data_IF_822886440703
#
_entry.id   IF_822886440703
#
_cell.length_a   1.000
_cell.length_b   1.000
_cell.length_c   1.000
_cell.angle_alpha   90.00
_cell.angle_beta   90.00
_cell.angle_gamma   90.00
#
_symmetry.space_group_name_H-M   'P 1'
#
loop_
_entity.id
_entity.type
_entity.pdbx_description
1 polymer ?
#
# COMPACT_ATOMS: atom_id res chain seq x y z
N UNK A 1 -0.34 2.20 -12.87
CA UNK A 1 -0.41 1.77 -11.98
C UNK A 1 -1.12 1.42 -10.84
N UNK A 2 -1.38 3.22 -10.04
CA UNK A 2 -2.57 3.95 -9.36
C UNK A 2 -3.83 3.46 -9.40
N UNK A 3 -4.09 3.74 -10.84
CA UNK A 3 -5.19 3.10 -11.28
C UNK A 3 -5.67 1.65 -11.20
N UNK A 4 -4.93 0.94 -11.34
CA UNK A 4 -5.17 -0.72 -11.30
C UNK A 4 -4.98 -0.91 -9.97
N UNK A 5 -4.69 -0.45 -8.88
CA UNK A 5 -4.76 -0.60 -7.47
C UNK A 5 -6.26 0.16 -7.00
N UNK A 6 -6.81 1.46 -7.51
CA UNK A 6 -8.16 1.84 -7.48
C UNK A 6 -8.99 0.89 -7.86
N UNK A 7 -9.00 0.21 -8.90
CA UNK A 7 -9.97 -0.26 -10.23
C UNK A 7 -10.09 -1.50 -9.73
N UNK A 8 -9.13 -2.49 -8.93
CA UNK A 8 -8.98 -3.74 -8.44
C UNK A 8 -9.44 -3.69 -7.13
N UNK A 9 -9.54 -3.11 -6.10
CA UNK A 9 -10.54 -2.83 -4.90
C UNK A 9 -12.00 -2.70 -5.79
N UNK A 10 -12.40 -1.48 -6.21
CA UNK A 10 -13.64 -1.44 -6.96
C UNK A 10 -14.53 -1.83 -7.28
N UNK A 11 -13.85 -2.52 -8.52
CA UNK A 11 -14.39 -4.51 -8.94
C UNK A 11 -14.58 -5.39 -7.98
N UNK A 12 -14.28 -5.15 -6.77
CA UNK A 12 -14.59 -6.16 -5.36
C UNK A 12 -15.72 -5.60 -4.63
N UNK A 13 -16.29 -4.49 -5.23
CA UNK A 13 -17.13 -3.84 -4.00
C UNK A 13 -16.52 -3.18 -3.19
N UNK A 14 -15.47 -2.44 -2.98
CA UNK A 14 -15.33 -2.04 -2.36
C UNK A 14 -15.31 -0.39 -2.46
N UNK A 15 -15.67 0.53 -1.41
CA UNK A 15 -15.38 1.84 -1.27
C UNK A 15 -14.17 2.03 -1.62
N UNK A 16 -13.49 3.37 -2.31
CA UNK A 16 -12.26 3.72 -2.02
C UNK A 16 -12.36 5.67 -2.11
N UNK A 17 -11.49 5.56 -0.98
CA UNK A 17 -11.35 7.01 -0.34
C UNK A 17 -9.78 7.40 -1.34
N UNK A 18 -9.42 8.53 -1.85
CA UNK A 18 -8.40 9.09 -2.63
C UNK A 18 -7.77 10.48 -1.48
N UNK A 19 -7.10 9.87 -0.98
CA UNK A 19 -6.78 11.62 -0.63
C UNK A 19 -5.51 12.22 -1.28
N UNK A 20 -5.85 13.59 -1.42
CA UNK A 20 -4.71 14.22 -2.45
C UNK A 20 -5.27 15.87 -1.83
N UNK A 21 -4.06 16.14 -1.94
CA UNK A 21 -3.98 17.72 -2.10
C UNK A 21 -4.41 18.44 -3.42
N UNK A 22 -4.55 18.36 -4.66
CA UNK A 22 -4.59 18.64 -5.99
C UNK A 22 -5.55 17.65 -6.61
N UNK A 23 -6.55 18.60 -7.05
CA UNK A 23 -7.56 17.96 -7.95
C UNK A 23 -6.76 16.88 -8.94
N UNK A 24 -7.05 15.91 -9.45
CA UNK A 24 -6.88 15.36 -10.05
C UNK A 24 -7.74 14.88 -11.64
N UNK A 25 -7.18 15.22 -13.21
CA UNK A 25 -8.02 14.66 -14.03
C UNK A 25 -8.66 13.07 -14.77
N UNK A 26 -7.67 12.02 -14.01
CA UNK A 26 -7.61 10.61 -14.40
C UNK A 26 -7.84 9.77 -13.01
N UNK A 27 -8.86 10.65 -12.13
CA UNK A 27 -9.22 9.43 -11.21
C UNK A 27 -10.29 8.31 -11.54
N UNK A 28 -10.36 7.24 -11.40
CA UNK A 28 -11.05 6.42 -11.83
C UNK A 28 -13.05 6.55 -10.96
N UNK A 29 -13.92 6.32 -11.72
CA UNK A 29 -15.26 6.76 -11.47
C UNK A 29 -15.62 5.78 -10.19
N UNK A 30 -16.27 6.46 -9.86
CA UNK A 30 -16.70 5.51 -8.23
C UNK A 30 -15.83 6.19 -6.60
N UNK A 31 -14.43 6.57 -7.09
CA UNK A 31 -13.70 6.95 -6.34
C UNK A 31 -14.30 8.21 -5.33
N UNK A 32 -13.97 8.26 -3.67
CA UNK A 32 -14.18 9.37 -2.93
C UNK A 32 -12.95 10.33 -3.10
N UNK A 33 -12.89 11.08 -3.90
CA UNK A 33 -11.87 12.52 -3.81
C UNK A 33 -11.92 12.92 -2.33
N UNK A 34 -11.09 12.51 -1.31
CA UNK A 34 -10.72 13.29 -0.17
C UNK A 34 -9.94 14.44 0.02
N UNK A 35 -9.84 15.56 -0.09
CA UNK A 35 -8.86 17.03 0.49
C UNK A 35 -8.05 15.93 1.57
N UNK A 36 -6.62 16.17 1.24
CA UNK A 36 -5.67 15.85 1.95
C UNK A 36 -5.46 17.11 3.31
N UNK A 37 -5.29 18.25 2.74
CA UNK A 37 -4.84 19.31 3.53
C UNK A 37 -6.08 19.46 4.92
N UNK A 38 -7.45 19.00 5.05
CA UNK A 38 -8.31 18.89 6.15
C UNK A 38 -7.90 17.65 7.32
N UNK A 39 -6.77 16.82 6.28
CA UNK A 39 -6.15 15.81 7.60
C UNK A 39 -4.44 16.54 8.72
N UNK A 40 -3.96 16.78 6.84
CA UNK A 40 -2.43 17.28 7.24
C UNK A 40 -2.47 18.47 6.83
N UNK A 41 -2.39 19.68 7.00
CA UNK A 41 -1.89 21.24 5.79
C UNK A 41 -0.70 20.56 4.64
N UNK A 42 -0.51 21.13 3.82
CA UNK A 42 0.16 20.81 2.67
C UNK A 42 1.86 21.28 2.65
N UNK A 43 2.01 22.72 3.76
CA UNK A 43 2.78 23.23 4.14
C UNK A 43 3.42 22.48 5.37
N UNK A 44 2.85 21.09 5.89
CA UNK A 44 3.53 20.08 6.71
C UNK A 44 4.19 19.12 6.13
N UNK A 45 4.20 19.09 5.03
CA UNK A 45 4.44 17.65 4.31
C UNK A 45 6.58 18.08 4.62
N UNK A 46 7.18 16.87 4.42
CA UNK A 46 8.18 16.66 4.88
C UNK A 46 8.72 15.51 4.61
N UNK A 47 10.34 15.71 4.11
CA UNK A 47 11.02 14.47 3.65
C UNK A 47 11.90 13.84 4.50
N UNK A 48 11.87 11.78 4.00
CA UNK A 48 13.41 11.72 4.88
C UNK A 48 14.45 12.15 4.16
N UNK A 49 15.78 12.24 5.11
CA UNK A 49 17.06 12.47 4.51
C UNK A 49 17.44 12.17 3.18
N UNK A 50 17.24 11.28 2.41
CA UNK A 50 17.14 10.69 1.28
C UNK A 50 16.55 11.54 0.31
N UNK A 51 15.42 12.55 0.54
CA UNK A 51 14.55 13.43 -0.23
C UNK A 51 13.15 12.11 -0.51
N UNK A 52 12.68 10.98 0.23
CA UNK A 52 11.85 10.49 0.04
C UNK A 52 10.58 11.16 0.82
N UNK A 53 9.46 10.97 -0.39
CA UNK A 53 8.11 11.61 0.54
C UNK A 53 7.37 10.39 1.37
N UNK A 54 8.07 8.77 1.51
CA UNK A 54 7.81 7.86 2.22
C UNK A 54 7.70 8.13 3.50
N UNK A 55 8.21 9.05 4.51
CA UNK A 55 8.25 9.35 5.26
C UNK A 55 6.77 10.21 6.01
N UNK A 56 6.72 11.46 5.60
CA UNK A 56 5.26 12.12 5.06
C UNK A 56 4.18 11.38 5.12
N UNK A 57 4.02 10.16 4.23
CA UNK A 57 3.34 9.15 3.61
C UNK A 57 2.98 8.21 5.05
N UNK A 58 3.89 7.86 5.79
CA UNK A 58 4.07 7.06 7.06
C UNK A 58 3.20 7.95 8.03
N UNK A 59 2.94 9.38 8.28
CA UNK A 59 2.53 10.32 9.12
C UNK A 59 1.25 10.28 8.19
N UNK A 60 0.69 10.48 7.29
CA UNK A 60 -0.61 10.64 6.57
C UNK A 60 -1.30 9.19 7.09
N UNK A 61 -0.77 8.08 6.86
CA UNK A 61 -1.19 6.92 6.65
C UNK A 61 -1.82 6.64 8.38
N UNK A 62 -0.92 7.31 9.44
CA UNK A 62 -1.43 6.97 10.89
C UNK A 62 -2.32 7.72 10.71
N UNK A 63 -2.58 9.29 10.30
CA UNK A 63 -3.50 10.40 10.77
C UNK A 63 -4.54 9.91 9.76
N UNK A 64 -4.79 9.16 9.27
CA UNK A 64 -6.22 8.50 8.35
C UNK A 64 -6.75 7.43 9.35
N UNK A 65 -6.15 6.80 9.71
CA UNK A 65 -6.55 5.30 10.51
C UNK A 65 -6.84 5.54 11.70
N UNK A 66 -6.66 6.98 11.97
CA UNK A 66 -7.39 7.18 13.73
C UNK A 66 -9.14 7.08 13.00
N UNK A 67 -9.31 7.20 12.09
CA UNK A 67 -11.14 7.32 11.59
C UNK A 67 -11.12 5.77 11.46
N UNK A 68 -10.00 4.63 11.61
CA UNK A 68 -10.46 3.57 11.62
C UNK A 68 -10.15 2.83 9.81
N UNK A 69 -11.04 1.78 9.68
CA UNK A 69 -10.58 1.15 8.44
C UNK A 69 -9.93 0.83 7.56
N UNK A 70 -9.25 0.48 6.87
CA UNK A 70 -8.26 -0.29 6.02
C UNK A 70 -7.32 1.05 5.26
N UNK A 71 -6.23 1.16 5.39
CA UNK A 71 -4.96 1.74 4.34
C UNK A 71 -4.57 0.76 3.15
N UNK A 72 -4.41 0.88 2.16
CA UNK A 72 -3.58 0.48 0.81
C UNK A 72 -2.31 1.43 0.55
N UNK A 73 -1.52 0.60 0.41
CA UNK A 73 -0.59 1.35 -0.56
C UNK A 73 -1.06 1.52 -2.38
N UNK A 74 -0.96 2.80 -2.68
CA UNK A 74 -1.59 2.96 -4.40
C UNK A 74 -0.63 1.78 -5.43
N UNK A 75 0.52 1.13 -4.87
CA UNK A 75 1.22 -0.09 -5.48
C UNK A 75 0.25 -1.36 -5.28
N UNK A 76 -0.66 -1.62 -4.50
CA UNK A 76 -1.60 -2.92 -4.73
C UNK A 76 -2.57 -3.29 -5.79
N UNK A 77 -2.77 -4.80 -5.47
CA UNK A 77 -3.95 -5.13 -6.59
C UNK A 77 -4.46 -6.02 -5.79
N UNK A 78 -6.25 -5.41 -5.49
CA UNK A 78 -6.69 -6.16 -5.37
C UNK A 78 -7.43 -7.91 -6.32
N UNK A 79 -7.07 -8.84 -5.82
CA UNK A 79 -7.76 -10.17 -6.78
C UNK A 79 -8.89 -10.75 -6.37
N UNK A 80 -9.44 -10.64 -5.25
CA UNK A 80 -10.35 -11.16 -4.18
C UNK A 80 -10.97 -9.61 -3.50
N UNK A 81 -12.35 -9.92 -2.57
CA UNK A 81 -12.80 -9.30 -1.39
C UNK A 81 -11.73 -9.45 -0.11
N UNK A 82 -11.55 -7.97 0.18
CA UNK A 82 -11.62 -7.94 1.68
C UNK A 82 -12.34 -8.29 2.41
N UNK A 83 -12.42 -9.58 3.29
CA UNK A 83 -13.29 -10.10 4.27
C UNK A 83 -12.72 -10.09 5.24
N UNK A 84 -12.31 -9.37 6.48
CA UNK A 84 -11.86 -9.06 7.67
C UNK A 84 -12.68 -10.11 8.77
N UNK A 85 -12.13 -11.05 9.45
CA UNK A 85 -12.76 -11.52 10.83
C UNK A 85 -12.35 -10.86 11.67
N UNK A 86 -11.10 -9.91 11.88
CA UNK A 86 -10.44 -8.97 12.99
C UNK A 86 -10.47 -7.57 12.67
N UNK A 87 -10.73 -6.91 14.15
CA UNK A 87 -10.43 -5.75 14.12
C UNK A 87 -9.49 -4.65 13.41
N UNK A 88 -8.23 -5.60 13.99
CA UNK A 88 -7.25 -5.28 13.90
C UNK A 88 -6.12 -6.18 12.34
N UNK A 89 -5.70 -5.91 11.10
CA UNK A 89 -5.27 -6.69 10.18
C UNK A 89 -4.00 -5.90 9.72
N UNK A 90 -2.87 -6.34 9.54
CA UNK A 90 -1.65 -5.89 9.46
C UNK A 90 -0.88 -7.36 8.26
N UNK A 91 -1.07 -6.60 6.61
CA UNK A 91 -0.14 -7.29 5.57
C UNK A 91 1.09 -7.84 6.75
N UNK A 92 2.12 -8.99 5.50
CA UNK A 92 3.17 -9.32 5.65
C UNK A 92 3.55 -9.08 4.48
N UNK A 93 4.59 -9.72 3.78
CA UNK A 93 5.44 -9.69 2.79
C UNK A 93 6.56 -10.99 3.33
N UNK A 94 6.22 -11.95 1.77
CA UNK A 94 7.22 -13.22 1.98
C UNK A 94 8.20 -13.09 1.95
N UNK A 95 9.34 -13.55 2.75
CA UNK A 95 11.04 -12.72 2.55
C UNK A 95 11.53 -14.10 2.02
N UNK A 96 12.82 -14.65 1.44
CA UNK A 96 13.43 -15.39 1.03
C UNK A 96 14.08 -16.56 2.48
N UNK A 97 13.93 -17.86 2.24
CA UNK A 97 13.92 -18.91 3.29
C UNK A 97 12.67 -18.97 3.70
N UNK A 98 11.70 -18.81 4.00
CA UNK A 98 10.21 -18.95 4.51
C UNK A 98 9.78 -18.38 5.31
N UNK A 99 10.41 -16.75 5.47
CA UNK A 99 10.37 -16.22 6.35
C UNK A 99 9.20 -15.00 6.13
N UNK A 100 8.68 -14.29 7.32
CA UNK A 100 7.53 -13.20 6.70
C UNK A 100 8.50 -11.98 7.18
N UNK A 101 8.11 -10.98 6.83
CA UNK A 101 8.45 -9.42 7.37
C UNK A 101 7.01 -8.57 7.46
N UNK A 102 7.14 -7.96 8.58
CA UNK A 102 5.33 -7.51 8.49
C UNK A 102 5.50 -5.66 7.58
N UNK A 103 4.66 -5.79 6.93
CA UNK A 103 4.47 -5.28 6.07
C UNK A 103 3.74 -3.47 6.49
N UNK A 104 3.43 -3.06 5.71
CA UNK A 104 2.51 -1.56 5.80
C UNK A 104 1.44 -1.23 4.47
N UNK A 105 1.81 -2.59 3.75
CA UNK A 105 1.12 -2.15 2.22
C UNK A 105 -0.29 -2.19 2.50
N UNK A 106 -0.86 -3.34 3.72
CA UNK A 106 -2.15 -2.75 3.86
C UNK A 106 -2.25 -3.01 5.28
N UNK A 107 -3.28 -2.54 5.84
CA UNK A 107 -3.65 -2.41 7.06
C UNK A 107 -4.75 -2.31 7.85
N UNK A 108 -5.53 -2.37 8.57
CA UNK A 108 -6.90 -2.14 9.05
C UNK A 108 -6.97 -2.13 10.88
N UNK A 109 -7.52 -0.98 10.76
CA UNK A 109 -7.60 -0.82 12.33
C UNK A 109 -9.12 -0.28 12.88
N UNK A 110 -9.28 -0.36 13.92
CA UNK A 110 -10.97 -0.13 13.92
C UNK A 110 -10.83 1.67 14.62
N UNK A 111 -11.41 2.82 14.41
CA UNK A 111 -11.08 3.96 15.16
C UNK A 111 -10.64 4.09 15.99
N UNK A 112 -9.90 4.68 16.13
CA UNK A 112 -9.42 5.54 18.05
C UNK A 112 -8.48 3.83 18.55
N UNK A 113 -8.10 3.35 17.33
CA UNK A 113 -7.24 2.27 17.73
C UNK A 113 -5.54 2.87 19.05
N UNK A 114 -5.13 2.18 20.14
CA UNK A 114 -4.09 3.07 20.91
C UNK A 114 -3.23 2.71 19.65
N UNK A 115 -2.44 1.82 19.46
CA UNK A 115 -1.18 1.28 18.36
C UNK A 115 -1.41 2.38 17.41
N UNK A 116 -2.32 3.07 16.89
CA UNK A 116 -2.45 4.22 15.64
C UNK A 116 -1.97 5.17 16.15
N UNK A 117 -2.67 5.63 17.33
CA UNK A 117 -1.90 7.14 18.05
C UNK A 117 -1.17 7.30 18.53
N UNK A 118 -0.52 5.61 19.46
CA UNK A 118 0.76 6.00 19.86
C UNK A 118 2.08 5.88 18.56
N UNK A 119 1.53 5.25 17.63
CA UNK A 119 2.43 5.39 16.37
C UNK A 119 2.66 6.80 15.61
N UNK A 120 1.52 7.54 15.59
CA UNK A 120 1.04 9.12 15.24
C UNK A 120 2.19 9.85 15.86
N UNK A 121 2.26 9.56 17.69
CA UNK A 121 2.70 10.39 18.26
C UNK A 121 4.50 10.31 18.44
N UNK A 122 4.72 9.03 18.12
CA UNK A 122 6.04 8.49 17.87
C UNK A 122 6.77 8.95 16.25
N UNK A 123 5.57 9.11 15.56
CA UNK A 123 6.09 9.80 14.02
C UNK A 123 6.23 11.06 14.43
N UNK A 124 5.47 11.95 15.03
CA UNK A 124 5.37 13.23 15.27
C UNK A 124 6.58 13.45 15.33
N UNK A 125 7.41 12.77 17.13
CA UNK A 125 8.21 12.99 18.03
C UNK A 125 9.70 12.51 16.97
N UNK A 126 9.87 11.35 16.30
CA UNK A 126 10.97 10.88 15.30
C UNK A 126 10.60 11.55 14.32
N UNK A 127 9.72 12.12 13.49
CA UNK A 127 9.47 12.60 11.94
C UNK A 127 10.50 13.96 11.91
N UNK A 128 11.54 13.99 11.86
CA UNK A 128 12.06 15.33 11.41
C UNK A 128 12.98 15.14 10.34
N UNK A 129 13.24 16.59 9.49
CA UNK A 129 14.22 16.27 7.96
C UNK A 129 15.37 15.47 8.57
N UNK A 130 15.92 14.87 9.69
CA UNK A 130 17.22 13.92 9.47
C UNK A 130 16.23 12.64 10.06
N UNK A 131 15.28 12.23 10.02
CA UNK A 131 15.11 10.87 9.95
C UNK A 131 15.69 10.05 8.58
N UNK A 132 16.01 8.76 9.03
CA UNK A 132 16.47 7.82 7.68
C UNK A 132 15.00 6.64 7.60
N UNK A 133 15.16 6.12 6.14
CA UNK A 133 14.12 5.78 5.83
C UNK A 133 13.82 4.62 6.87
N UNK A 134 12.24 4.15 6.63
CA UNK A 134 11.73 3.15 7.40
C UNK A 134 11.47 3.32 9.22
N UNK A 135 12.24 4.90 8.97
CA UNK A 135 12.38 5.11 10.93
C UNK A 135 10.84 4.97 11.34
N UNK A 136 9.96 5.83 11.06
CA UNK A 136 8.19 6.14 10.77
C UNK A 136 7.07 5.11 10.46
N UNK A 137 7.78 4.37 9.22
CA UNK A 137 7.12 2.97 8.67
C UNK A 137 7.31 1.64 9.22
N UNK A 138 7.54 0.43 8.67
CA UNK A 138 6.75 -0.36 8.99
C UNK A 138 7.57 -0.89 10.68
N UNK A 139 8.75 -0.51 10.79
CA UNK A 139 9.65 -0.88 11.65
C UNK A 139 8.92 0.00 13.10
N UNK A 140 8.38 1.01 12.81
CA UNK A 140 7.54 1.96 13.93
C UNK A 140 6.35 1.07 14.41
N UNK A 141 5.90 0.65 13.31
CA UNK A 141 4.67 -0.18 13.57
C UNK A 141 5.28 -1.53 14.00
N UNK A 142 6.06 -2.11 13.84
CA UNK A 142 6.37 -3.57 14.45
C UNK A 142 6.81 -3.34 15.90
N UNK A 143 7.41 -1.58 16.44
CA UNK A 143 7.60 -1.97 17.83
C UNK A 143 6.20 -1.46 18.63
N UNK A 144 5.19 -0.95 18.29
CA UNK A 144 3.68 -0.84 18.30
C UNK A 144 3.31 -2.45 18.57
N UNK A 145 3.29 -2.78 17.22
CA UNK A 145 2.62 -4.07 17.80
C UNK A 145 3.05 -5.03 18.51
N UNK A 146 4.62 -5.37 18.73
CA UNK A 146 5.25 -6.11 19.89
C UNK A 146 4.41 -5.54 21.07
N UNK A 147 4.56 -4.17 21.32
CA UNK A 147 3.86 -3.33 22.67
C UNK A 147 2.65 -4.21 23.22
N UNK A 148 1.68 -4.06 21.98
CA UNK A 148 0.60 -4.13 22.40
C UNK A 148 0.11 -5.94 22.16
N UNK A 149 1.06 -6.64 21.84
CA UNK A 149 0.52 -7.68 21.40
C UNK A 149 -0.21 -8.57 20.60
N UNK A 150 -0.02 -7.84 19.07
CA UNK A 150 -0.88 -7.54 18.39
C UNK A 150 -0.28 -8.66 17.13
N UNK A 151 1.03 -9.28 17.24
CA UNK A 151 1.78 -9.96 16.27
C UNK A 151 0.85 -11.26 15.49
N UNK A 152 -0.04 -11.22 16.50
CA UNK A 152 -1.25 -12.85 16.02
C UNK A 152 -2.21 -11.94 14.57
N UNK A 153 -2.19 -10.33 14.84
CA UNK A 153 -2.48 -9.69 13.65
C UNK A 153 -2.46 -9.82 12.36
N UNK A 154 -0.69 -10.48 12.10
CA UNK A 154 0.05 -9.90 11.47
C UNK A 154 0.21 -11.12 10.29
N UNK A 155 -0.99 -11.31 9.24
CA UNK A 155 -1.45 -12.18 8.56
C UNK A 155 -0.24 -12.80 7.64
N UNK A 156 -0.71 -13.96 7.37
CA UNK A 156 0.40 -14.57 6.21
C UNK A 156 0.67 -13.82 4.64
N UNK A 157 1.59 -14.07 4.02
CA UNK A 157 2.34 -13.62 2.95
C UNK A 157 0.99 -14.57 2.14
N UNK A 158 1.06 -15.28 2.17
CA UNK A 158 0.36 -16.48 0.72
C UNK A 158 -1.17 -15.61 0.62
N UNK A 159 -1.58 -15.08 1.83
CA UNK A 159 -3.04 -14.32 1.48
C UNK A 159 -2.45 -12.78 0.94
N UNK A 160 -1.42 -12.09 1.31
CA UNK A 160 -1.37 -10.79 1.25
C UNK A 160 0.70 -10.62 0.71
N UNK A 161 0.69 -10.36 -0.26
CA UNK A 161 2.04 -9.91 -0.67
C UNK A 161 2.84 -11.10 -0.33
N UNK A 162 2.52 -12.54 -1.65
CA UNK A 162 3.12 -13.82 -1.61
C UNK A 162 4.76 -13.50 -2.68
N UNK A 163 4.82 -12.35 -3.05
CA UNK A 163 6.29 -11.91 -4.18
C UNK A 163 7.01 -10.78 -3.33
N UNK A 164 8.29 -11.89 -3.45
CA UNK A 164 9.19 -10.98 -3.12
C UNK A 164 9.58 -9.85 -3.46
N UNK A 165 10.23 -8.46 -3.13
CA UNK A 165 10.09 -7.37 -3.40
C UNK A 165 11.03 -7.84 -4.68
N UNK A 166 12.26 -8.57 -4.68
CA UNK A 166 13.70 -8.71 -5.05
C UNK A 166 12.75 -8.87 -6.63
N UNK A 167 11.82 -9.78 -6.82
CA UNK A 167 10.84 -10.64 -8.05
C UNK A 167 10.19 -9.35 -8.34
N UNK A 168 10.07 -8.40 -8.03
CA UNK A 168 9.08 -7.57 -8.70
C UNK A 168 8.97 -7.18 -10.30
N UNK A 169 10.12 -7.64 -10.70
CA UNK A 169 10.32 -7.34 -12.37
C UNK A 169 9.44 -8.80 -12.91
N UNK A 170 9.37 -9.83 -12.58
CA UNK A 170 8.29 -10.98 -12.58
C UNK A 170 7.37 -10.49 -12.69
N UNK A 171 6.71 -9.91 -12.48
CA UNK A 171 4.72 -9.23 -12.74
C UNK A 171 4.68 -9.22 -14.39
N UNK A 172 5.91 -8.89 -15.25
CA UNK A 172 5.82 -8.04 -16.49
C UNK A 172 6.66 -8.96 -17.12
N UNK A 173 7.23 -10.04 -17.23
CA UNK A 173 7.36 -10.95 -17.66
C UNK A 173 6.87 -11.83 -18.63
N UNK A 174 6.98 -12.26 -19.78
CA UNK A 174 6.11 -13.11 -20.60
C UNK A 174 6.06 -14.53 -19.95
N UNK A 175 6.50 -15.32 -19.12
CA UNK A 175 6.21 -16.08 -18.02
C UNK A 175 5.56 -15.30 -16.98
N UNK A 176 4.15 -15.19 -16.97
CA UNK A 176 3.60 -14.64 -15.67
C UNK A 176 4.54 -15.67 -14.26
N UNK A 177 4.54 -14.97 -13.12
CA UNK A 177 5.04 -15.44 -11.77
C UNK A 177 3.85 -16.07 -11.29
N UNK A 178 4.14 -17.54 -11.04
CA UNK A 178 2.63 -18.23 -9.88
C UNK A 178 2.04 -17.55 -8.65
N UNK A 179 0.81 -16.59 -8.87
CA UNK A 179 -0.29 -16.62 -8.05
C UNK A 179 -0.98 -17.17 -6.90
N UNK A 180 -0.63 -17.86 -5.92
CA UNK A 180 -1.45 -18.73 -5.20
C UNK A 180 -2.68 -18.03 -5.65
N UNK A 181 -3.90 -19.38 -5.56
CA UNK A 181 -5.51 -19.03 -6.24
C UNK A 181 -6.04 -18.34 -4.25
N UNK A 182 -5.36 -18.75 -3.22
CA UNK A 182 -5.26 -18.26 -2.05
C UNK A 182 -5.28 -16.72 -1.96
N UNK A 183 -4.22 -15.85 -2.82
CA UNK A 183 -4.03 -14.59 -2.34
C UNK A 183 -5.13 -14.04 -2.85
N UNK A 184 -5.39 -12.96 -2.03
CA UNK A 184 -6.52 -11.57 -1.75
C UNK A 184 -5.60 -10.37 -2.22
N UNK A 185 -4.48 -10.16 -1.81
CA UNK A 185 -4.05 -8.79 -2.53
C UNK A 185 -2.32 -8.88 -2.89
N UNK A 186 -2.15 -8.04 -4.17
CA UNK A 186 -0.31 -8.59 -3.96
C UNK A 186 0.15 -7.14 -4.39
N UNK A 187 1.36 -7.10 -3.56
CA UNK A 187 2.02 -5.59 -4.09
C UNK A 187 3.26 -5.58 -4.80
N UNK A 188 3.43 -4.49 -5.40
CA UNK A 188 3.82 -4.02 -6.75
C UNK A 188 4.96 -3.82 -6.89
N UNK A 189 5.42 -3.35 -5.48
CA UNK A 189 6.76 -2.52 -5.15
C UNK A 189 6.83 -1.35 -6.36
N UNK A 190 5.96 -0.32 -6.34
CA UNK A 190 6.38 0.65 -7.51
C UNK A 190 7.94 1.27 -7.34
N UNK A 191 8.39 1.63 -5.98
CA UNK A 191 10.22 2.17 -5.40
C UNK A 191 10.87 0.92 -6.08
N UNK A 192 10.70 -0.07 -6.72
CA UNK A 192 11.74 -1.76 -7.07
C UNK A 192 11.26 -0.87 -8.90
N UNK A 193 10.24 -0.91 -9.19
CA UNK A 193 10.22 -0.11 -11.06
C UNK A 193 10.70 0.84 -10.77
N UNK A 194 10.34 2.24 -10.00
CA UNK A 194 11.20 3.20 -9.88
C UNK A 194 12.85 3.33 -10.37
N UNK A 195 13.46 2.54 -9.26
CA UNK A 195 14.89 2.16 -8.99
C UNK A 195 15.79 1.13 -10.41
N UNK A 196 14.94 0.77 -11.04
CA UNK A 196 14.85 -0.07 -12.27
C UNK A 196 14.66 0.52 -13.58
N UNK A 197 14.00 1.69 -13.30
CA UNK A 197 14.08 3.09 -14.73
C UNK A 197 12.92 1.98 -15.25
N UNK A 198 11.64 1.44 -14.93
CA UNK A 198 10.54 0.53 -15.61
C UNK A 198 9.50 1.51 -15.53
N UNK A 199 9.05 1.77 -16.81
CA UNK A 199 7.75 2.48 -16.99
C UNK A 199 6.23 1.58 -16.11
N UNK A 200 6.30 2.03 -15.23
CA UNK A 200 4.87 1.88 -14.77
C UNK A 200 3.46 1.85 -15.09
N UNK A 201 3.51 2.83 -16.18
CA UNK A 201 2.32 3.13 -17.04
C UNK A 201 2.57 2.30 -18.75
N UNK A 202 3.62 1.67 -19.10
CA UNK A 202 3.97 1.27 -20.26
C UNK A 202 3.04 -0.28 -20.45
N UNK A 203 3.30 -0.43 -21.86
CA UNK A 203 2.59 -1.75 -22.42
C UNK A 203 3.85 -3.20 -22.26
N UNK A 204 3.51 -4.02 -21.57
CA UNK A 204 4.06 -5.01 -20.95
C UNK A 204 3.51 -6.31 -22.20
N UNK A 205 4.50 -7.77 -21.88
CA UNK A 205 3.87 -8.84 -22.77
C UNK A 205 2.51 -9.16 -22.16
N UNK A 206 0.83 -9.68 -23.15
CA UNK A 206 -0.28 -9.39 -22.62
C UNK A 206 -0.16 -11.04 -21.85
N UNK A 207 0.32 -11.78 -21.81
CA UNK A 207 0.31 -12.71 -20.40
C UNK A 207 0.97 -12.71 -19.56
N UNK A 208 1.90 -11.45 -18.98
CA UNK A 208 2.00 -10.61 -18.08
C UNK A 208 1.36 -11.00 -16.66
N UNK A 209 1.64 -10.45 -15.39
CA UNK A 209 0.44 -10.72 -14.69
C UNK A 209 -0.37 -9.43 -14.73
N UNK A 210 0.93 -8.44 -14.69
CA UNK A 210 0.58 -7.26 -15.12
C UNK A 210 -0.71 -6.68 -15.84
N UNK A 211 -0.31 -6.98 -17.26
CA UNK A 211 -0.68 -6.91 -18.54
C UNK A 211 -2.67 -7.77 -18.09
N UNK A 212 -2.22 -8.88 -17.71
CA UNK A 212 -3.72 -9.68 -17.10
C UNK A 212 -4.49 -9.04 -16.34
N UNK A 213 -3.83 -8.16 -15.36
CA UNK A 213 -4.69 -7.63 -13.92
C UNK A 213 -5.17 -6.35 -14.31
N UNK A 214 -4.27 -5.09 -15.61
CA UNK A 214 -4.84 -4.42 -16.35
C UNK A 214 -6.33 -4.86 -17.04
N UNK A 215 -6.04 -5.70 -17.53
CA UNK A 215 -7.18 -5.83 -18.96
C UNK A 215 -8.38 -6.70 -17.68
N UNK A 216 -8.28 -7.45 -16.53
CA UNK A 216 -9.37 -7.83 -15.64
C UNK A 216 -10.22 -6.71 -14.73
N UNK A 217 -9.28 -5.69 -14.84
CA UNK A 217 -9.94 -4.55 -14.35
C UNK A 217 -9.89 -3.24 -14.74
N UNK A 218 -9.76 -3.37 -16.22
CA UNK A 218 -10.06 -2.11 -17.28
C UNK A 218 -9.31 -1.23 -17.39
N UNK A 219 -8.70 -1.06 -17.06
CA UNK A 219 -7.02 -0.14 -17.05
C UNK A 219 -6.25 -0.56 -18.31
N UNK A 220 -7.17 0.02 -19.59
CA UNK A 220 -6.38 0.43 -21.17
C UNK A 220 -5.83 1.62 -20.92
N UNK A 221 -4.77 1.55 -21.86
CA UNK A 221 -3.69 2.66 -22.36
C UNK A 221 -4.31 3.86 -22.82
N UNK A 222 -5.64 3.40 -23.44
CA UNK A 222 -6.70 5.06 -24.14
C UNK A 222 -6.97 5.97 -22.79
N UNK A 223 -6.77 5.29 -21.34
CA UNK A 223 -7.23 6.43 -20.54
C UNK A 223 -5.88 7.02 -19.73
N UNK A 224 -4.65 6.77 -20.36
CA UNK A 224 -3.69 7.27 -19.42
C UNK A 224 -3.31 8.99 -19.94
N UNK A 225 -4.14 9.78 -20.63
CA UNK A 225 -4.07 11.20 -21.14
C UNK A 225 -4.29 11.80 -20.22
#
# INVERSE_FOLDING_TARGET
MERLCITSYLAHGHSFRLHAYDELSNVPTGVEMVDASLSIPRDRIWKYSNGSLAGFANEYRYKSLFDGGVWVDMDTVCLKPLEFSSDVVISSEVQPKGGKHMGFSLVKFSPNHPVIESCYNDCLRLGKPRCNFGTTGPKLLAKHVARYNLEHCVVDPVFYNPVWWKNADRFVTKEPHPISEKTIVVHLYAETWRRTNRDKNGTFPKTSNYEVWKNRFGVTTENLG
#
